data_IF_829690862197
#
_entry.id   IF_829690862197
#
_cell.length_a   1.000
_cell.length_b   1.000
_cell.length_c   1.000
_cell.angle_alpha   90.00
_cell.angle_beta   90.00
_cell.angle_gamma   90.00
#
_symmetry.space_group_name_H-M   'P 1'
#
loop_
_entity.id
_entity.type
_entity.pdbx_description
1 polymer ?
#
# COMPACT_ATOMS: atom_id res chain seq x y z
N UNK A 1 41.33 42.58 -66.51
CA UNK A 1 41.66 43.04 -65.52
C UNK A 1 40.34 42.23 -64.73
N UNK A 2 40.44 42.02 -63.43
CA UNK A 2 42.20 41.75 -62.58
C UNK A 2 41.93 41.04 -61.63
N UNK A 3 41.99 39.90 -61.29
CA UNK A 3 43.30 39.17 -60.24
C UNK A 3 43.61 39.93 -59.16
N UNK A 4 43.61 39.15 -58.24
CA UNK A 4 44.22 37.78 -57.95
C UNK A 4 44.26 36.78 -56.72
N UNK A 5 44.31 35.77 -56.26
CA UNK A 5 44.60 34.33 -56.34
C UNK A 5 43.58 33.26 -56.82
N UNK A 6 43.58 31.95 -56.16
CA UNK A 6 44.81 30.96 -56.07
C UNK A 6 44.90 30.78 -54.90
N UNK A 7 45.36 29.50 -54.44
CA UNK A 7 45.50 28.07 -54.68
C UNK A 7 45.75 26.79 -53.57
N UNK A 8 45.27 25.75 -54.33
CA UNK A 8 46.21 24.37 -54.22
C UNK A 8 46.70 24.31 -52.75
N UNK A 9 46.14 22.85 -51.84
CA UNK A 9 46.92 21.46 -52.48
C UNK A 9 45.96 20.28 -51.26
N UNK A 10 46.08 19.37 -51.74
CA UNK A 10 47.10 18.22 -52.83
C UNK A 10 45.65 16.88 -52.65
N UNK A 11 46.49 16.03 -53.41
CA UNK A 11 45.81 14.49 -53.52
C UNK A 11 46.83 13.64 -53.23
N UNK A 12 47.21 12.09 -52.62
CA UNK A 12 47.72 11.36 -52.50
C UNK A 12 47.00 10.22 -52.10
N UNK A 13 47.51 8.93 -52.66
CA UNK A 13 47.15 7.68 -52.28
C UNK A 13 48.41 7.15 -52.50
N UNK A 14 48.79 5.88 -51.37
CA UNK A 14 49.31 4.64 -51.77
C UNK A 14 49.93 3.53 -50.81
N UNK A 15 49.64 2.51 -51.04
CA UNK A 15 50.26 1.21 -50.38
C UNK A 15 49.44 0.31 -49.22
N UNK A 16 49.42 -0.94 -49.81
CA UNK A 16 49.03 -2.13 -48.70
C UNK A 16 50.82 -2.24 -48.23
N UNK A 17 50.77 -3.10 -47.15
CA UNK A 17 50.90 -4.22 -46.67
C UNK A 17 50.53 -4.50 -44.69
N UNK A 18 49.96 -6.04 -44.92
CA UNK A 18 50.66 -7.06 -44.93
C UNK A 18 51.86 -7.03 -43.85
N UNK A 19 52.11 -7.97 -43.05
CA UNK A 19 51.30 -8.79 -41.97
C UNK A 19 51.69 -8.25 -40.72
N UNK A 20 51.04 -9.15 -39.07
CA UNK A 20 50.09 -10.49 -39.38
C UNK A 20 49.23 -10.06 -38.06
N UNK A 21 48.17 -11.13 -37.32
CA UNK A 21 48.59 -12.04 -36.88
C UNK A 21 46.97 -13.30 -36.97
N UNK A 22 47.31 -14.52 -37.15
CA UNK A 22 45.96 -14.88 -36.76
C UNK A 22 45.86 -15.36 -35.29
N UNK A 23 44.09 -16.38 -34.38
CA UNK A 23 43.48 -17.14 -35.54
C UNK A 23 42.00 -17.03 -34.56
N UNK A 24 40.97 -17.21 -35.08
CA UNK A 24 39.74 -17.63 -35.02
C UNK A 24 38.66 -18.36 -35.98
N UNK A 25 38.38 -19.42 -35.91
CA UNK A 25 37.56 -20.54 -36.92
C UNK A 25 36.18 -20.69 -36.37
N UNK A 26 35.27 -20.83 -37.50
CA UNK A 26 34.15 -21.55 -37.42
C UNK A 26 32.68 -20.87 -36.70
N UNK A 27 31.38 -20.89 -37.42
CA UNK A 27 30.34 -20.17 -37.00
C UNK A 27 29.16 -21.37 -35.68
N UNK A 28 29.42 -21.12 -34.57
CA UNK A 28 28.70 -22.09 -33.59
C UNK A 28 27.81 -21.13 -33.24
N UNK A 29 26.38 -20.96 -33.63
CA UNK A 29 25.01 -21.26 -33.28
C UNK A 29 25.02 -20.94 -31.71
N UNK A 30 25.30 -19.39 -32.05
CA UNK A 30 24.36 -18.54 -30.48
C UNK A 30 23.42 -18.67 -30.17
N UNK A 31 22.74 -19.37 -29.70
CA UNK A 31 20.76 -19.45 -29.26
C UNK A 31 21.38 -18.79 -27.76
N UNK A 32 20.81 -17.61 -27.76
CA UNK A 32 20.30 -16.81 -26.78
C UNK A 32 19.56 -17.72 -25.72
N UNK A 33 20.51 -17.82 -24.77
CA UNK A 33 19.65 -18.48 -23.59
C UNK A 33 19.00 -17.78 -22.42
N UNK A 34 17.82 -17.25 -22.99
CA UNK A 34 16.27 -16.26 -21.88
C UNK A 34 16.42 -17.22 -20.80
N UNK A 35 16.88 -15.69 -19.82
CA UNK A 35 16.82 -16.20 -18.61
C UNK A 35 15.26 -16.41 -18.23
N UNK A 36 14.99 -17.20 -17.59
CA UNK A 36 13.74 -17.95 -17.12
C UNK A 36 13.48 -16.51 -16.07
N UNK A 37 12.17 -15.66 -16.21
CA UNK A 37 11.88 -14.63 -15.63
C UNK A 37 11.48 -15.53 -14.19
N UNK A 38 11.83 -14.86 -12.84
CA UNK A 38 11.85 -15.66 -11.35
C UNK A 38 10.15 -14.98 -11.16
N UNK A 39 9.03 -14.38 -12.18
CA UNK A 39 7.71 -14.15 -11.66
C UNK A 39 7.05 -15.19 -11.69
N UNK A 40 7.10 -16.65 -11.99
CA UNK A 40 6.26 -17.52 -11.80
C UNK A 40 6.74 -18.88 -10.51
N UNK A 41 7.50 -18.55 -9.82
CA UNK A 41 7.88 -19.42 -8.48
C UNK A 41 7.91 -18.54 -6.97
N UNK A 42 6.43 -18.28 -6.88
CA UNK A 42 6.06 -17.79 -5.08
C UNK A 42 4.99 -17.92 -4.73
N UNK A 43 4.05 -18.25 -5.80
CA UNK A 43 2.55 -18.49 -5.08
C UNK A 43 2.07 -19.24 -4.24
N UNK A 44 1.23 -18.77 -3.49
CA UNK A 44 0.71 -19.41 -1.95
C UNK A 44 0.94 -20.98 -2.20
N UNK A 45 1.75 -22.05 -1.90
CA UNK A 45 1.91 -23.28 -2.23
C UNK A 45 1.55 -23.83 -0.62
N UNK A 46 0.39 -24.61 -0.78
CA UNK A 46 -0.36 -24.83 0.71
C UNK A 46 0.24 -25.83 1.34
N UNK A 47 -0.17 -25.46 2.80
CA UNK A 47 0.54 -26.91 3.48
C UNK A 47 -0.92 -27.69 3.71
N UNK A 48 -1.40 -28.83 3.38
CA UNK A 48 -2.78 -29.62 3.79
C UNK A 48 -2.29 -30.29 5.23
N UNK A 49 -3.05 -29.62 5.75
CA UNK A 49 -4.07 -30.42 7.01
C UNK A 49 -5.37 -30.47 7.30
N UNK A 50 -5.61 -31.47 7.41
CA UNK A 50 -7.58 -31.62 6.91
C UNK A 50 -8.22 -31.69 8.42
N UNK A 51 -8.26 -30.52 8.91
CA UNK A 51 -9.31 -30.76 10.21
C UNK A 51 -10.69 -30.81 9.72
N UNK A 52 -11.57 -31.32 10.38
CA UNK A 52 -13.04 -31.04 10.05
C UNK A 52 -13.63 -30.02 10.86
N UNK A 53 -14.63 -29.37 10.10
CA UNK A 53 -15.36 -28.22 10.65
C UNK A 53 -16.60 -28.66 11.53
N UNK A 54 -17.12 -28.71 12.25
CA UNK A 54 -18.80 -28.55 12.66
C UNK A 54 -19.26 -27.01 12.42
N UNK A 55 -20.91 -26.90 12.24
CA UNK A 55 -21.22 -25.63 11.43
C UNK A 55 -22.26 -24.57 12.74
N UNK A 56 -21.81 -23.28 12.44
CA UNK A 56 -22.21 -22.56 13.21
C UNK A 56 -22.06 -22.37 14.82
N UNK A 57 -22.86 -20.91 15.39
CA UNK A 57 -23.37 -19.37 14.56
C UNK A 57 -22.96 -18.18 14.94
N UNK A 58 -23.61 -17.15 14.62
CA UNK A 58 -22.48 -15.87 14.85
C UNK A 58 -23.64 -15.23 16.46
N UNK A 59 -22.36 -14.14 17.04
CA UNK A 59 -23.52 -13.17 17.50
C UNK A 59 -22.42 -13.16 19.08
N UNK A 60 -22.08 -11.55 18.74
CA UNK A 60 -21.70 -10.34 19.49
C UNK A 60 -21.65 -10.75 21.42
N UNK A 61 -21.35 -10.08 22.38
CA UNK A 61 -21.05 -8.46 22.19
C UNK A 61 -19.20 -8.25 22.75
N UNK A 62 -18.02 -7.96 22.42
CA UNK A 62 -17.30 -7.16 22.75
C UNK A 62 -17.11 -5.64 22.75
N UNK A 63 -17.22 -5.10 24.11
CA UNK A 63 -16.78 -3.84 24.62
C UNK A 63 -16.82 -4.20 26.48
N UNK A 64 -15.05 -4.52 27.17
CA UNK A 64 -14.74 -4.28 27.98
C UNK A 64 -13.46 -3.68 27.93
N UNK A 65 -13.81 -1.91 28.66
CA UNK A 65 -12.43 -1.27 28.75
C UNK A 65 -11.53 -1.49 30.20
N UNK A 66 -10.50 -2.00 29.79
CA UNK A 66 -9.79 -2.17 31.27
C UNK A 66 -8.37 -1.90 30.46
N UNK A 67 -7.51 -1.17 31.24
CA UNK A 67 -6.15 -0.90 30.71
C UNK A 67 -5.24 -1.52 30.55
N UNK A 68 -4.62 -1.45 29.53
CA UNK A 68 -3.17 -2.44 29.77
C UNK A 68 -2.22 -1.80 28.01
N UNK A 69 -0.68 -1.66 28.17
CA UNK A 69 -0.45 -1.47 26.78
C UNK A 69 -0.07 -2.48 26.04
N UNK A 70 -1.00 -2.70 25.23
CA UNK A 70 -0.71 -3.73 23.83
C UNK A 70 -1.78 -3.07 22.83
N UNK A 71 -1.36 -1.80 21.99
CA UNK A 71 -2.12 -1.08 21.08
C UNK A 71 -2.15 -1.50 19.91
N UNK A 72 -1.93 -2.82 19.28
CA UNK A 72 -1.89 -3.62 17.98
C UNK A 72 -2.96 -3.58 17.01
N UNK A 73 -3.08 -3.19 16.08
CA UNK A 73 -3.70 -3.31 14.67
C UNK A 73 -4.80 -4.87 15.04
N UNK A 74 -6.19 -4.60 14.61
CA UNK A 74 -6.52 -6.51 14.31
C UNK A 74 -5.40 -7.06 13.49
N UNK A 75 -5.52 -6.08 11.93
CA UNK A 75 -4.19 -6.94 11.01
C UNK A 75 -2.66 -7.47 11.81
N UNK A 76 -2.62 -6.58 12.70
CA UNK A 76 -1.25 -6.82 13.36
C UNK A 76 -1.17 -8.02 14.54
N UNK A 77 -2.44 -7.67 14.96
CA UNK A 77 -2.72 -8.69 15.86
C UNK A 77 -2.92 -10.58 15.02
N UNK A 78 -3.34 -10.34 14.17
CA UNK A 78 -3.81 -11.79 13.79
C UNK A 78 -2.52 -12.44 12.89
N UNK A 79 -1.97 -11.07 12.35
CA UNK A 79 -0.37 -11.64 12.44
C UNK A 79 0.20 -12.32 13.59
N UNK A 80 0.03 -11.53 14.29
CA UNK A 80 0.44 -12.35 15.91
C UNK A 80 0.10 -13.49 16.80
N UNK A 81 -1.39 -13.84 16.14
CA UNK A 81 -2.57 -15.11 16.59
C UNK A 81 -1.59 -16.26 15.80
N UNK A 82 -1.30 -16.02 14.31
CA UNK A 82 -1.14 -16.90 13.66
C UNK A 82 0.09 -17.73 14.19
N UNK A 83 1.27 -17.08 15.16
CA UNK A 83 2.05 -17.79 15.58
C UNK A 83 1.87 -17.79 17.12
N UNK A 84 0.76 -17.72 17.30
CA UNK A 84 0.85 -18.34 19.15
C UNK A 84 -0.69 -18.79 19.35
N UNK A 85 -0.86 -20.12 19.26
CA UNK A 85 -2.28 -21.48 19.25
C UNK A 85 -2.21 -21.90 20.68
N UNK A 86 -2.62 -21.94 21.55
CA UNK A 86 -3.27 -22.64 22.94
C UNK A 86 -3.61 -21.94 24.37
N UNK A 87 -4.59 -23.24 24.51
CA UNK A 87 -5.59 -22.79 25.48
C UNK A 87 -6.91 -21.83 25.20
N UNK A 88 -8.31 -22.08 25.73
CA UNK A 88 -9.32 -21.00 25.82
C UNK A 88 -10.32 -21.82 27.07
N UNK A 89 -11.60 -21.08 27.53
CA UNK A 89 -12.72 -21.07 28.40
C UNK A 89 -13.40 -20.24 27.85
N UNK A 90 -14.85 -21.36 28.14
CA UNK A 90 -16.25 -19.98 27.84
C UNK A 90 -16.77 -19.28 28.93
N UNK A 91 -17.80 -19.27 29.30
CA UNK A 91 -19.20 -18.97 29.47
C UNK A 91 -20.34 -18.00 28.53
N UNK A 92 -21.39 -18.75 28.01
CA UNK A 92 -23.19 -18.64 28.10
C UNK A 92 -23.82 -16.90 28.38
N UNK A 93 -24.57 -16.82 27.53
CA UNK A 93 -25.11 -15.21 27.96
C UNK A 93 -26.47 -14.49 27.31
N UNK A 94 -27.03 -15.76 26.27
CA UNK A 94 -28.45 -15.79 25.52
C UNK A 94 -28.91 -14.29 24.93
N UNK A 95 -30.00 -14.24 24.55
CA UNK A 95 -30.12 -13.07 23.76
C UNK A 95 -31.88 -12.41 23.45
N UNK A 96 -31.76 -11.23 22.16
CA UNK A 96 -32.97 -10.75 22.36
C UNK A 96 -33.11 -9.85 20.32
N UNK A 97 -34.70 -9.98 20.12
CA UNK A 97 -33.72 -9.39 18.92
C UNK A 97 -35.35 -8.43 18.86
N UNK A 98 -34.56 -7.56 17.62
CA UNK A 98 -34.80 -6.06 17.29
C UNK A 98 -34.94 -6.02 15.69
N UNK A 99 -36.44 -5.31 14.93
CA UNK A 99 -36.17 -5.40 13.60
C UNK A 99 -36.15 -4.09 13.39
N UNK A 100 -34.95 -3.82 12.94
CA UNK A 100 -34.33 -2.85 11.56
C UNK A 100 -34.94 -2.33 10.44
N UNK A 101 -35.91 -1.14 10.20
CA UNK A 101 -36.30 -0.71 9.41
C UNK A 101 -35.44 -0.23 7.96
N UNK A 102 -35.49 -0.84 6.63
CA UNK A 102 -34.34 0.01 6.02
C UNK A 102 -34.52 0.90 5.03
N UNK A 103 -34.16 2.16 5.22
CA UNK A 103 -34.30 3.62 4.96
C UNK A 103 -33.36 3.62 4.29
N UNK A 104 -33.20 3.54 3.13
CA UNK A 104 -31.77 3.80 2.21
C UNK A 104 -32.35 4.98 1.57
N UNK A 105 -31.72 5.86 2.24
CA UNK A 105 -31.12 7.19 1.63
C UNK A 105 -29.48 7.82 1.57
N UNK A 106 -29.45 7.50 0.01
CA UNK A 106 -28.26 7.76 -0.43
C UNK A 106 -28.37 8.76 -0.96
N UNK A 107 -28.17 9.99 -0.02
CA UNK A 107 -28.01 11.51 -0.15
C UNK A 107 -26.84 12.08 -1.39
N UNK A 108 -26.94 12.68 -2.40
CA UNK A 108 -26.23 13.26 -2.84
C UNK A 108 -25.11 13.92 -2.15
N UNK A 109 -23.78 13.26 -1.53
CA UNK A 109 -23.24 13.97 -1.00
C UNK A 109 -22.31 14.38 -1.97
N UNK A 110 -21.15 15.60 -2.07
CA UNK A 110 -19.90 15.61 -2.77
C UNK A 110 -19.00 15.29 -2.26
N UNK A 111 -19.05 15.33 -1.03
CA UNK A 111 -17.84 15.04 0.19
C UNK A 111 -17.01 16.81 0.35
N UNK A 112 -15.82 16.80 0.43
CA UNK A 112 -15.09 18.08 0.83
C UNK A 112 -13.61 17.52 1.37
N UNK A 113 -13.16 18.16 0.64
CA UNK A 113 -11.19 17.74 0.81
C UNK A 113 -10.81 18.71 1.76
N UNK A 114 -9.98 18.38 2.65
CA UNK A 114 -9.58 19.07 4.11
C UNK A 114 -8.09 18.87 4.24
N UNK A 115 -7.92 19.81 4.42
CA UNK A 115 -6.28 19.96 4.90
C UNK A 115 -6.32 19.75 6.24
N UNK A 116 -5.00 18.03 6.67
CA UNK A 116 -5.84 17.95 7.88
C UNK A 116 -3.79 17.81 8.19
N UNK A 117 -3.95 17.42 9.44
CA UNK A 117 -2.39 16.97 10.15
C UNK A 117 -2.58 15.30 11.10
N UNK A 118 -1.84 14.69 10.79
CA UNK A 118 -2.04 13.40 10.77
C UNK A 118 -0.63 12.81 11.90
N UNK A 119 -0.59 12.09 12.79
CA UNK A 119 0.73 11.98 13.59
C UNK A 119 0.80 10.51 13.25
N UNK A 120 2.25 10.05 13.31
CA UNK A 120 2.14 8.53 12.42
C UNK A 120 1.95 7.50 14.56
N UNK A 121 1.07 6.03 14.08
CA UNK A 121 0.83 5.43 15.09
C UNK A 121 1.86 5.20 15.89
N UNK A 122 3.12 4.92 15.71
CA UNK A 122 4.29 5.60 16.99
C UNK A 122 5.26 7.14 17.23
N UNK A 123 4.49 8.18 16.92
CA UNK A 123 4.68 8.93 17.69
C UNK A 123 5.88 9.74 16.91
N UNK A 124 6.45 9.26 15.61
CA UNK A 124 7.60 10.08 14.83
C UNK A 124 7.44 10.87 14.38
N UNK A 125 6.13 10.79 13.71
CA UNK A 125 6.09 11.73 12.14
C UNK A 125 4.63 12.56 12.31
N UNK A 126 4.50 13.91 11.77
CA UNK A 126 3.51 14.40 11.57
C UNK A 126 3.37 14.96 9.92
N UNK A 127 2.37 14.35 9.58
CA UNK A 127 2.01 14.24 7.89
C UNK A 127 1.25 15.48 8.20
N UNK A 128 1.47 16.98 7.19
CA UNK A 128 0.35 17.63 6.74
C UNK A 128 0.21 17.24 5.26
N UNK A 129 -1.60 16.82 4.77
CA UNK A 129 -1.85 17.10 3.72
C UNK A 129 -3.16 17.08 3.35
N UNK A 130 -4.02 17.36 2.18
CA UNK A 130 -4.98 17.03 1.74
C UNK A 130 -5.90 15.86 2.09
N UNK A 131 -7.04 15.64 2.60
CA UNK A 131 -7.63 14.35 2.62
C UNK A 131 -8.74 14.20 2.33
N UNK A 132 -9.76 13.51 1.48
CA UNK A 132 -11.00 13.39 1.19
C UNK A 132 -11.76 12.21 2.16
N UNK A 133 -12.92 12.45 2.72
CA UNK A 133 -13.36 10.82 3.59
C UNK A 133 -14.66 10.77 3.17
N UNK A 134 -14.69 9.39 3.14
CA UNK A 134 -16.15 8.73 2.76
C UNK A 134 -17.30 8.90 4.20
N UNK A 135 -18.48 8.54 4.20
CA UNK A 135 -19.46 8.27 5.22
C UNK A 135 -19.26 6.97 6.11
N UNK A 136 -18.47 6.29 5.08
CA UNK A 136 -18.33 4.83 6.22
C UNK A 136 -17.22 4.33 5.64
N UNK A 137 -17.05 3.11 6.23
CA UNK A 137 -15.81 1.55 5.66
C UNK A 137 -15.84 0.69 5.20
N UNK A 138 -14.84 -0.31 5.01
CA UNK A 138 -15.51 -1.93 4.72
C UNK A 138 -15.89 -2.37 6.04
N UNK A 139 -15.88 -2.40 7.49
CA UNK A 139 -15.67 -2.66 8.40
C UNK A 139 -17.21 -2.13 8.94
N UNK A 140 -17.96 -0.73 8.46
CA UNK A 140 -18.78 -0.45 8.50
C UNK A 140 -20.42 -1.60 8.66
N UNK A 141 -21.36 -1.28 9.28
CA UNK A 141 -22.42 -2.31 8.95
C UNK A 141 -23.02 -1.99 7.84
N UNK A 142 -23.14 -1.25 7.29
CA UNK A 142 -23.83 -0.89 5.44
C UNK A 142 -22.42 -1.16 5.01
N UNK A 143 -21.22 -1.78 4.98
CA UNK A 143 -21.11 -2.38 3.98
C UNK A 143 -20.80 -3.88 4.47
N UNK A 144 -20.30 -3.75 5.57
CA UNK A 144 -20.14 -5.50 6.07
C UNK A 144 -19.77 -6.48 5.60
N UNK A 145 -18.14 -6.04 4.77
CA UNK A 145 -17.13 -6.32 3.96
C UNK A 145 -15.97 -6.31 4.98
N UNK A 146 -15.93 -6.87 6.30
CA UNK A 146 -14.57 -7.08 7.05
C UNK A 146 -13.19 -7.13 6.19
N UNK A 147 -13.00 -8.55 5.50
CA UNK A 147 -12.23 -8.63 4.70
C UNK A 147 -12.44 -8.46 3.13
N UNK A 148 -13.27 -7.68 2.82
CA UNK A 148 -13.50 -7.16 1.70
C UNK A 148 -12.34 -6.48 0.82
N UNK A 149 -11.09 -5.87 1.08
CA UNK A 149 -10.03 -5.53 0.94
C UNK A 149 -9.57 -5.31 -0.13
N UNK A 150 -9.24 -6.69 -0.75
CA UNK A 150 -8.80 -6.70 -2.43
C UNK A 150 -10.01 -6.67 -2.95
N UNK A 151 -11.44 -7.19 -3.03
CA UNK A 151 -12.19 -6.78 -3.85
C UNK A 151 -13.02 -5.22 -4.11
N UNK A 152 -12.56 -4.93 -3.42
CA UNK A 152 -12.59 -3.28 -2.89
C UNK A 152 -11.95 -2.17 -3.79
N UNK A 153 -10.47 -3.11 -3.74
CA UNK A 153 -9.24 -2.43 -4.19
C UNK A 153 -9.46 -2.67 -6.00
N UNK A 154 -9.81 -3.48 -6.56
CA UNK A 154 -10.25 -4.07 -7.52
C UNK A 154 -11.23 -3.18 -8.04
N UNK A 155 -12.70 -3.32 -7.19
CA UNK A 155 -13.84 -2.17 -7.65
C UNK A 155 -13.31 -0.57 -7.96
N UNK A 156 -12.94 -0.23 -6.71
CA UNK A 156 -12.09 1.08 -6.84
C UNK A 156 -10.73 1.16 -7.99
N UNK A 157 -10.26 0.57 -8.50
CA UNK A 157 -9.56 0.60 -9.29
C UNK A 157 -10.04 0.81 -11.19
N UNK A 158 -10.94 -0.33 -11.34
CA UNK A 158 -11.92 -0.49 -12.45
C UNK A 158 -12.91 0.88 -12.69
N UNK A 159 -13.52 1.70 -10.72
CA UNK A 159 -13.76 3.11 -11.49
C UNK A 159 -13.03 3.94 -11.71
N UNK A 160 -11.64 3.81 -11.36
CA UNK A 160 -10.82 4.74 -11.89
C UNK A 160 -10.43 5.02 -13.52
N UNK A 161 -10.32 3.71 -13.99
CA UNK A 161 -10.24 3.33 -15.40
C UNK A 161 -11.49 3.66 -16.31
N UNK A 162 -12.45 3.66 -15.69
CA UNK A 162 -13.47 4.14 -16.54
C UNK A 162 -14.09 5.86 -16.20
N UNK A 163 -13.34 6.15 -15.05
CA UNK A 163 -13.20 7.83 -14.70
C UNK A 163 -11.97 8.75 -14.96
N UNK A 164 -11.15 8.49 -16.11
CA UNK A 164 -9.77 9.24 -15.69
C UNK A 164 -9.16 10.50 -15.46
N UNK A 165 -8.84 10.91 -14.95
CA UNK A 165 -8.89 12.37 -14.31
C UNK A 165 -9.47 12.35 -12.90
N UNK A 166 -10.35 11.84 -12.69
CA UNK A 166 -11.28 12.11 -11.66
C UNK A 166 -11.21 11.07 -10.90
N UNK A 167 -11.89 11.89 -9.11
CA UNK A 167 -12.27 11.06 -8.57
C UNK A 167 -13.24 11.13 -7.94
N UNK A 168 -13.35 10.15 -7.02
CA UNK A 168 -15.35 9.45 -6.93
C UNK A 168 -15.54 10.48 -5.83
N UNK A 169 -16.82 11.34 -5.74
CA UNK A 169 -17.61 11.94 -4.57
C UNK A 169 -17.59 11.00 -3.38
N UNK A 170 -18.32 11.63 -2.08
CA UNK A 170 -18.59 10.78 -1.12
C UNK A 170 -19.66 9.76 -1.93
N UNK A 171 -20.42 10.36 -2.00
CA UNK A 171 -21.54 9.10 -2.49
C UNK A 171 -21.53 8.12 -2.99
N UNK A 172 -20.18 8.12 -4.10
CA UNK A 172 -19.38 7.31 -5.14
C UNK A 172 -18.88 6.43 -4.30
N UNK A 173 -17.69 7.10 -3.33
CA UNK A 173 -16.66 6.03 -2.49
C UNK A 173 -17.59 5.21 -2.15
N UNK A 174 -18.40 6.12 -0.61
CA UNK A 174 -19.46 4.77 -0.53
C UNK A 174 -20.56 4.27 -1.33
N UNK A 175 -20.77 3.90 -2.43
CA UNK A 175 -20.96 2.92 -3.21
C UNK A 175 -20.27 1.96 -3.45
N UNK A 176 -19.49 2.57 -4.43
CA UNK A 176 -17.86 1.44 -4.21
C UNK A 176 -17.65 0.87 -3.54
N UNK A 177 -18.06 1.39 -1.79
CA UNK A 177 -17.61 0.27 -1.02
C UNK A 177 -18.47 -0.38 -0.52
N UNK A 178 -19.71 0.13 -0.67
CA UNK A 178 -20.83 -1.12 -0.42
C UNK A 178 -21.12 -2.08 -1.36
N UNK A 179 -20.78 -1.81 -3.20
CA UNK A 179 -20.56 -2.45 -4.25
C UNK A 179 -19.49 -3.65 -4.22
N UNK A 180 -18.38 -3.27 -3.54
CA UNK A 180 -17.10 -3.69 -3.44
C UNK A 180 -17.45 -5.09 -2.40
N UNK A 181 -17.69 -4.89 -0.95
CA UNK A 181 -18.15 -5.30 0.00
C UNK A 181 -19.76 -6.27 -0.28
N UNK A 182 -20.36 -6.16 -1.32
CA UNK A 182 -21.67 -6.75 -1.71
C UNK A 182 -21.05 -7.98 -2.59
N UNK A 183 -19.82 -7.67 -3.74
CA UNK A 183 -19.14 -9.12 -4.28
C UNK A 183 -18.43 -9.49 -3.43
N UNK A 184 -17.99 -9.31 -2.25
CA UNK A 184 -16.81 -9.76 -1.72
C UNK A 184 -17.49 -10.97 -1.33
N UNK A 185 -18.87 -10.24 -0.86
CA UNK A 185 -20.09 -12.12 -0.06
C UNK A 185 -20.66 -12.56 -0.94
N UNK A 186 -20.72 -12.44 -1.95
CA UNK A 186 -20.86 -13.43 -3.43
C UNK A 186 -19.93 -14.39 -3.15
N UNK A 187 -18.59 -13.92 -3.51
CA UNK A 187 -17.60 -14.75 -3.77
C UNK A 187 -17.44 -15.57 -2.67
N UNK A 188 -17.67 -15.23 -1.05
CA UNK A 188 -17.96 -16.37 0.24
C UNK A 188 -19.20 -17.30 0.02
N UNK A 189 -19.74 -17.08 -0.82
CA UNK A 189 -20.71 -18.10 -1.28
C UNK A 189 -20.76 -19.76 -1.82
N UNK A 190 -19.06 -19.39 -2.29
CA UNK A 190 -18.37 -20.17 -2.83
C UNK A 190 -18.10 -21.37 -1.91
N UNK A 191 -18.68 -22.59 -1.94
CA UNK A 191 -17.64 -23.52 -0.93
C UNK A 191 -16.17 -24.60 -1.61
N UNK A 192 -16.00 -23.61 -2.43
CA UNK A 192 -14.57 -23.91 -3.11
C UNK A 192 -13.30 -22.88 -2.32
N UNK A 193 -13.95 -21.29 -2.03
CA UNK A 193 -13.25 -20.11 -1.66
C UNK A 193 -13.18 -20.67 -0.33
N UNK A 194 -14.60 -20.29 0.59
CA UNK A 194 -14.36 -20.76 2.01
C UNK A 194 -13.99 -22.19 2.51
N UNK A 195 -12.97 -23.10 1.69
CA UNK A 195 -11.95 -23.91 2.27
C UNK A 195 -10.46 -23.81 1.92
N UNK A 196 -10.13 -22.45 1.00
CA UNK A 196 -9.07 -21.81 0.58
C UNK A 196 -8.80 -20.43 1.20
N UNK A 197 -9.68 -19.99 1.63
CA UNK A 197 -9.48 -18.54 2.40
C UNK A 197 -10.58 -18.47 3.57
N UNK A 198 -9.84 -19.24 4.73
CA UNK A 198 -10.52 -19.10 5.96
C UNK A 198 -11.29 -17.98 7.13
N UNK A 199 -10.19 -17.31 6.43
CA UNK A 199 -10.35 -15.61 6.78
C UNK A 199 -11.25 -14.72 6.29
N UNK A 200 -11.55 -15.41 5.00
CA UNK A 200 -12.38 -14.91 3.72
C UNK A 200 -11.67 -13.29 3.34
N UNK A 201 -10.27 -13.98 3.67
CA UNK A 201 -9.10 -12.38 2.73
C UNK A 201 -8.66 -13.26 1.94
N UNK A 202 -9.50 -12.71 0.29
CA UNK A 202 -9.17 -13.16 -0.71
C UNK A 202 -7.81 -12.81 -2.00
N UNK A 203 -6.50 -13.66 -2.11
CA UNK A 203 -5.81 -13.27 -3.13
C UNK A 203 -6.17 -12.44 -4.56
N UNK A 204 -5.76 -11.30 -4.80
CA UNK A 204 -5.55 -10.44 -6.41
C UNK A 204 -6.19 -11.98 -7.45
N UNK A 205 -4.73 -12.49 -6.85
CA UNK A 205 -5.41 -13.38 -8.44
C UNK A 205 -6.79 -14.38 -8.48
N UNK A 206 -7.24 -13.99 -7.30
CA UNK A 206 -8.94 -15.30 -7.40
C UNK A 206 -9.87 -13.98 -7.73
N UNK A 207 -9.52 -13.08 -7.10
CA UNK A 207 -10.25 -11.90 -7.39
C UNK A 207 -10.80 -11.58 -8.73
N UNK A 208 -9.08 -11.03 -9.62
CA UNK A 208 -9.20 -11.16 -10.97
C UNK A 208 -10.13 -12.38 -12.27
N UNK A 209 -9.92 -13.57 -11.63
CA UNK A 209 -9.94 -15.25 -12.38
C UNK A 209 -11.41 -15.38 -12.09
N UNK A 210 -12.14 -14.93 -10.66
CA UNK A 210 -13.29 -14.62 -10.81
C UNK A 210 -14.15 -13.62 -11.70
N UNK A 211 -13.38 -12.67 -12.06
CA UNK A 211 -13.76 -11.71 -13.15
C UNK A 211 -14.52 -10.31 -12.44
N UNK A 212 -15.03 -10.16 -11.11
CA UNK A 212 -15.54 -9.35 -10.14
C UNK A 212 -15.68 -7.87 -11.15
N UNK A 213 -14.59 -7.27 -11.67
CA UNK A 213 -14.74 -6.36 -12.82
C UNK A 213 -13.54 -7.04 -13.86
N UNK A 214 -13.41 -5.74 -14.88
CA UNK A 214 -13.20 -6.42 -16.05
C UNK A 214 -11.99 -5.99 -16.09
N UNK A 215 -10.81 -6.02 -15.48
CA UNK A 215 -9.51 -5.64 -14.61
C UNK A 215 -8.07 -6.62 -15.17
N UNK A 216 -7.58 -6.53 -15.47
CA UNK A 216 -6.17 -7.45 -15.64
C UNK A 216 -4.86 -6.49 -14.66
N UNK A 217 -4.07 -7.65 -14.16
CA UNK A 217 -2.74 -6.92 -13.83
C UNK A 217 -1.66 -7.21 -14.98
N UNK A 218 -0.42 -6.07 -15.09
CA UNK A 218 0.49 -6.16 -16.08
C UNK A 218 1.65 -6.13 -15.49
N UNK A 219 2.18 -7.43 -15.94
CA UNK A 219 3.29 -7.62 -14.73
C UNK A 219 4.50 -7.24 -15.60
N UNK A 220 4.76 -6.58 -16.70
CA UNK A 220 6.10 -5.88 -17.02
C UNK A 220 5.99 -4.49 -16.04
N UNK A 221 4.42 -3.78 -15.34
CA UNK A 221 4.83 -2.54 -14.97
C UNK A 221 4.16 -2.99 -13.21
N UNK A 222 4.43 -4.33 -12.88
CA UNK A 222 4.39 -4.56 -11.32
C UNK A 222 5.20 -4.70 -11.04
N UNK A 223 5.71 -4.63 -9.29
CA UNK A 223 6.46 -4.72 -9.09
C UNK A 223 6.44 -5.55 -7.26
N UNK A 224 7.46 -6.22 -7.04
CA UNK A 224 7.53 -7.43 -5.81
C UNK A 224 8.53 -6.36 -4.82
N UNK A 225 8.86 -6.06 -3.88
CA UNK A 225 9.86 -5.73 -3.22
C UNK A 225 9.38 -5.69 -1.21
N UNK A 226 10.67 -5.77 -1.00
CA UNK A 226 10.97 -5.86 0.37
C UNK A 226 11.45 -4.54 1.40
N UNK A 227 10.63 -4.17 2.54
CA UNK A 227 11.09 -3.17 2.81
C UNK A 227 12.24 -3.17 4.07
N UNK A 228 13.03 -2.93 3.97
CA UNK A 228 14.44 -2.80 5.30
C UNK A 228 14.77 -2.93 6.32
N UNK A 229 15.17 -3.56 7.03
CA UNK A 229 15.02 -3.34 8.88
C UNK A 229 16.18 -2.60 8.99
N UNK A 230 16.34 -1.41 10.01
CA UNK A 230 17.17 -0.82 10.38
C UNK A 230 18.14 -1.27 11.09
N UNK A 231 19.20 -1.05 10.91
CA UNK A 231 20.36 -1.63 11.85
C UNK A 231 20.62 -3.48 11.66
N UNK A 232 20.14 -4.36 11.19
CA UNK A 232 19.82 -5.39 10.98
C UNK A 232 19.82 -6.06 9.30
N UNK A 233 21.25 -5.69 8.86
CA UNK A 233 21.22 -5.84 7.05
C UNK A 233 21.75 -7.77 6.66
N UNK A 234 22.77 -8.03 8.03
CA UNK A 234 23.28 -9.18 7.87
C UNK A 234 21.79 -10.78 8.34
N UNK A 235 20.65 -9.82 8.77
CA UNK A 235 19.72 -10.79 8.78
C UNK A 235 19.02 -11.33 7.60
N UNK A 236 19.11 -10.07 6.72
CA UNK A 236 18.06 -9.95 5.10
C UNK A 236 19.00 -10.69 4.18
N UNK A 237 20.22 -11.48 4.12
CA UNK A 237 20.95 -12.14 3.26
C UNK A 237 20.07 -12.68 2.26
N UNK A 238 19.19 -13.02 2.29
CA UNK A 238 17.69 -13.92 1.54
C UNK A 238 17.45 -13.14 0.46
N UNK A 239 17.28 -11.49 0.91
CA UNK A 239 16.56 -10.37 0.06
C UNK A 239 17.90 -9.96 -1.08
N UNK A 240 19.07 -10.81 -0.74
CA UNK A 240 20.30 -10.27 -1.39
C UNK A 240 20.01 -10.09 -3.58
N UNK A 241 19.44 -9.14 -3.36
CA UNK A 241 19.34 -8.58 -4.98
C UNK A 241 18.37 -9.27 -5.15
N UNK A 242 17.11 -8.90 -4.44
CA UNK A 242 15.82 -8.49 -4.71
C UNK A 242 15.33 -7.20 -4.41
N UNK A 243 14.10 -6.61 -4.88
CA UNK A 243 13.70 -5.24 -5.15
C UNK A 243 13.70 -4.78 -3.42
N UNK A 244 13.98 -3.73 -3.53
CA UNK A 244 13.69 -3.10 -2.03
C UNK A 244 12.46 -1.99 -2.26
N UNK A 245 11.83 -1.84 -1.48
CA UNK A 245 10.79 -0.93 -1.26
C UNK A 245 10.95 0.44 -1.82
N UNK A 246 12.62 1.08 -1.20
CA UNK A 246 12.64 2.31 -1.86
C UNK A 246 13.13 2.24 -3.44
N UNK A 247 13.66 0.68 -3.84
CA UNK A 247 14.08 0.76 -5.35
C UNK A 247 12.86 0.88 -5.80
N UNK A 248 11.36 0.08 -5.66
CA UNK A 248 10.11 0.66 -6.30
C UNK A 248 9.80 2.11 -6.68
N UNK A 249 10.54 2.76 -5.41
CA UNK A 249 9.24 4.35 -5.56
C UNK A 249 10.76 5.18 -6.37
N UNK A 250 11.83 4.61 -6.59
CA UNK A 250 12.91 4.74 -7.33
C UNK A 250 12.66 4.56 -9.07
N UNK A 251 11.57 3.66 -9.73
CA UNK A 251 11.41 2.67 -10.69
C UNK A 251 10.04 3.98 -11.20
N UNK A 252 9.15 3.83 -10.27
CA UNK A 252 7.64 4.91 -10.05
C UNK A 252 8.50 6.20 -10.45
N UNK A 253 9.15 6.52 -10.05
CA UNK A 253 9.96 8.28 -9.84
C UNK A 253 10.14 8.23 -11.25
N UNK A 254 10.89 7.40 -12.29
CA UNK A 254 11.47 7.13 -13.09
C UNK A 254 10.40 7.50 -14.39
N UNK A 255 9.44 6.60 -14.73
CA UNK A 255 8.21 6.54 -15.43
C UNK A 255 7.47 7.53 -15.20
N UNK A 256 7.08 8.30 -13.99
CA UNK A 256 6.21 9.53 -14.30
C UNK A 256 6.52 10.84 -15.07
N UNK A 257 7.21 10.69 -16.15
CA UNK A 257 8.11 11.44 -16.87
C UNK A 257 7.25 11.40 -18.60
N UNK A 258 7.08 10.60 -18.21
CA UNK A 258 6.43 9.60 -19.80
C UNK A 258 4.43 9.28 -19.91
N UNK A 259 4.20 9.30 -18.72
CA UNK A 259 2.89 8.70 -18.61
C UNK A 259 1.76 9.66 -17.87
N UNK A 260 0.04 9.31 -18.39
CA UNK A 260 -0.77 10.52 -18.00
C UNK A 260 -1.22 10.39 -16.70
N UNK A 261 -1.46 8.79 -16.27
CA UNK A 261 -2.04 8.15 -15.26
C UNK A 261 -1.97 6.91 -15.22
N UNK A 262 -1.42 6.06 -14.26
CA UNK A 262 -1.11 4.72 -13.54
C UNK A 262 -1.83 4.58 -12.49
N UNK A 263 -2.45 3.12 -12.42
CA UNK A 263 -3.19 2.56 -10.96
C UNK A 263 -2.56 1.23 -10.92
N UNK A 264 -2.55 1.48 -9.72
CA UNK A 264 -1.96 0.42 -8.95
C UNK A 264 -2.36 0.13 -7.68
N UNK A 265 -2.72 -1.44 -7.80
CA UNK A 265 -3.37 -2.05 -6.52
C UNK A 265 -1.70 -2.72 -5.58
N UNK A 266 -2.07 -2.16 -4.17
CA UNK A 266 -1.28 -2.22 -3.54
C UNK A 266 -1.41 -3.20 -2.12
N UNK A 267 -0.82 -4.52 -2.35
CA UNK A 267 -0.69 -5.08 -0.88
C UNK A 267 0.12 -4.86 -0.11
N UNK A 268 0.14 -4.74 1.24
CA UNK A 268 0.93 -4.48 2.34
C UNK A 268 0.17 -5.02 3.47
N UNK A 269 0.96 -6.39 4.27
CA UNK A 269 0.22 -6.56 5.22
C UNK A 269 -0.97 -6.76 5.54
N UNK A 270 -1.09 -8.15 4.33
CA UNK A 270 -2.45 -8.63 4.43
C UNK A 270 -3.62 -7.56 3.54
N UNK A 271 -3.92 -6.49 3.99
CA UNK A 271 -4.34 -5.57 3.17
C UNK A 271 -4.09 -4.94 2.00
N UNK A 272 -5.13 -4.58 1.15
CA UNK A 272 -4.88 -4.34 0.11
C UNK A 272 -5.54 -2.72 -0.18
N UNK A 273 -5.12 -1.81 -0.89
CA UNK A 273 -5.44 -0.37 -1.34
C UNK A 273 -4.74 -0.15 -2.72
N UNK A 274 -5.36 1.34 -3.14
CA UNK A 274 -5.33 1.72 -4.21
C UNK A 274 -4.00 3.00 -4.61
N UNK A 275 -3.27 2.96 -5.14
CA UNK A 275 -2.13 4.08 -5.51
C UNK A 275 -2.75 4.58 -6.97
N UNK A 276 -2.82 5.75 -7.09
CA UNK A 276 -3.37 6.42 -8.47
C UNK A 276 -2.19 7.43 -8.61
N UNK A 277 -1.08 7.25 -9.62
CA UNK A 277 0.04 7.74 -9.69
C UNK A 277 -0.11 9.06 -10.91
N UNK A 278 -0.06 10.02 -11.09
CA UNK A 278 0.21 11.40 -11.90
C UNK A 278 1.38 12.10 -12.47
N UNK A 279 1.57 12.72 -12.84
CA UNK A 279 2.36 13.85 -13.21
C UNK A 279 3.05 14.49 -11.73
N UNK A 280 2.22 15.40 -11.17
CA UNK A 280 1.97 15.93 -10.63
C UNK A 280 1.51 16.23 -8.79
N UNK A 281 1.09 14.42 -8.36
CA UNK A 281 0.06 14.29 -7.70
C UNK A 281 -0.01 12.62 -7.76
N UNK A 282 0.09 12.35 -6.36
CA UNK A 282 -0.21 10.94 -6.04
C UNK A 282 -1.25 10.76 -4.99
N UNK A 283 -2.30 10.18 -4.85
CA UNK A 283 -2.93 9.26 -4.49
C UNK A 283 -3.20 8.16 -3.63
N UNK A 284 -3.54 7.98 -2.50
CA UNK A 284 -4.11 6.51 -1.83
C UNK A 284 -5.39 6.48 -1.33
N UNK A 285 -5.84 5.41 -2.05
CA UNK A 285 -7.25 4.97 -1.66
C UNK A 285 -7.57 3.89 -0.89
N UNK A 286 -8.09 4.02 0.56
CA UNK A 286 -8.10 2.96 1.19
C UNK A 286 -9.62 2.55 1.60
N UNK A 287 -9.92 1.54 2.00
CA UNK A 287 -11.29 1.39 2.61
C UNK A 287 -11.27 1.06 3.85
N UNK A 288 -9.87 0.31 4.46
CA UNK A 288 -10.32 0.45 6.18
C UNK A 288 -9.98 1.94 6.96
N UNK A 289 -10.54 2.54 7.46
CA UNK A 289 -10.51 3.76 8.29
C UNK A 289 -9.15 3.56 9.23
N UNK A 290 -9.15 2.98 9.65
CA UNK A 290 -7.98 2.55 10.93
C UNK A 290 -7.05 2.90 10.97
N UNK A 291 -6.28 2.62 9.43
CA UNK A 291 -5.16 2.40 8.58
C UNK A 291 -4.65 3.83 9.12
N UNK A 292 -5.41 4.67 9.09
CA UNK A 292 -5.07 6.09 9.03
C UNK A 292 -4.80 6.60 10.30
N UNK A 293 -5.17 6.47 11.12
CA UNK A 293 -5.56 6.62 12.70
C UNK A 293 -6.57 5.76 13.46
N UNK A 294 -6.15 5.59 14.78
CA UNK A 294 -6.95 5.07 15.33
C UNK A 294 -8.27 4.92 15.85
N UNK A 295 -9.40 4.18 15.87
CA UNK A 295 -10.78 4.49 15.81
C UNK A 295 -11.18 5.30 14.26
N UNK A 296 -10.85 5.36 13.55
CA UNK A 296 -11.60 5.82 12.24
C UNK A 296 -12.17 4.67 11.40
N UNK A 297 -13.32 4.88 11.30
CA UNK A 297 -14.53 4.06 10.62
C UNK A 297 -14.94 4.77 9.35
N UNK A 298 -14.02 5.47 8.65
CA UNK A 298 -13.94 6.03 7.23
C UNK A 298 -13.31 5.69 6.22
N UNK A 299 -13.76 5.06 5.20
CA UNK A 299 -12.70 5.07 3.90
C UNK A 299 -12.54 6.02 3.22
N UNK A 300 -11.00 6.61 2.96
CA UNK A 300 -10.57 7.96 2.72
C UNK A 300 -9.09 7.72 1.33
N UNK A 301 -9.29 9.28 0.97
CA UNK A 301 -8.39 9.47 0.36
C UNK A 301 -7.43 10.36 0.28
N UNK A 302 -6.01 10.18 0.49
CA UNK A 302 -5.07 10.85 0.98
C UNK A 302 -4.26 11.62 -0.83
N UNK A 303 -4.19 12.97 -0.80
CA UNK A 303 -3.55 13.55 -1.73
C UNK A 303 -2.16 14.01 -1.14
N UNK A 304 -1.29 13.54 -2.35
CA UNK A 304 0.13 13.97 -2.03
C UNK A 304 0.99 14.26 -3.63
N UNK A 305 0.95 16.19 -3.42
CA UNK A 305 0.94 17.08 -4.15
C UNK A 305 2.31 17.65 -3.27
N UNK A 306 2.55 19.03 -4.07
CA UNK A 306 3.73 19.78 -3.59
C UNK A 306 2.91 20.71 -2.49
N UNK A 307 1.76 20.96 -1.87
CA UNK A 307 2.03 21.55 -0.44
C UNK A 307 1.74 20.42 0.22
N UNK A 308 1.84 19.20 0.27
CA UNK A 308 2.15 17.82 1.25
C UNK A 308 3.97 18.00 1.77
N UNK A 309 3.67 17.95 3.24
CA UNK A 309 4.56 17.56 4.10
C UNK A 309 4.57 16.60 5.46
N UNK A 310 5.53 15.91 5.58
CA UNK A 310 6.21 15.28 6.74
C UNK A 310 7.16 16.03 7.43
N UNK A 311 6.55 16.29 8.76
CA UNK A 311 7.55 16.74 10.10
C UNK A 311 8.36 15.81 10.93
N UNK A 312 8.99 15.54 11.35
CA UNK A 312 9.14 14.94 13.06
C UNK A 312 8.10 15.60 13.97
N UNK A 313 7.54 14.76 14.61
CA UNK A 313 6.69 14.75 15.71
C UNK A 313 6.87 15.90 16.67
N UNK A 314 6.52 16.81 17.30
CA UNK A 314 7.11 17.03 18.31
C UNK A 314 7.18 16.16 19.31
N UNK A 315 8.23 15.93 19.90
CA UNK A 315 8.81 15.06 21.28
C UNK A 315 8.22 15.83 22.25
N UNK A 316 7.18 14.91 22.75
CA UNK A 316 6.77 15.60 24.36
C UNK A 316 7.66 15.80 25.32
N UNK A 317 7.73 17.10 25.85
CA UNK A 317 8.33 17.81 26.68
C UNK A 317 8.15 17.30 28.18
N UNK A 318 8.80 15.99 28.29
CA UNK A 318 9.13 15.72 29.60
C UNK A 318 8.77 16.80 30.38
N UNK A 319 8.04 16.84 31.62
CA UNK A 319 7.46 17.83 32.18
C UNK A 319 8.90 17.70 33.34
N UNK A 320 9.81 18.48 32.91
CA UNK A 320 10.87 19.06 33.85
C UNK A 320 10.03 19.37 35.31
N UNK A 321 10.02 18.91 36.25
CA UNK A 321 9.64 19.38 37.34
C UNK A 321 10.16 20.15 37.96
N UNK A 322 10.30 21.60 37.50
CA UNK A 322 11.09 22.27 38.19
C UNK A 322 10.72 22.99 39.37
N UNK A 323 11.42 22.46 40.64
CA UNK A 323 10.77 22.58 42.27
C UNK A 323 10.86 24.11 42.23
N UNK A 324 9.85 24.50 42.30
CA UNK A 324 9.43 26.16 42.83
C UNK A 324 10.40 26.60 44.39
N UNK A 325 10.47 27.64 43.52
CA UNK A 325 11.40 28.60 45.28
C UNK A 325 11.46 30.18 44.25
N UNK A 326 11.21 31.10 45.31
CA UNK A 326 11.47 32.30 45.35
C UNK A 326 11.10 33.31 43.75
N UNK A 327 9.68 33.80 43.84
CA UNK A 327 9.83 35.34 43.25
C UNK A 327 10.71 36.17 43.32
N UNK A 328 10.35 36.93 41.84
CA UNK A 328 10.11 38.48 42.00
C UNK A 328 9.53 38.82 40.77
N UNK A 329 8.89 40.02 40.92
CA UNK A 329 8.17 40.90 39.76
C UNK A 329 8.74 41.43 38.69
N UNK A 330 7.97 42.07 37.53
CA UNK A 330 7.93 43.11 36.15
C UNK A 330 8.97 43.08 35.60
N UNK A 331 8.28 42.53 34.64
CA UNK A 331 8.28 43.99 33.48
C UNK A 331 7.20 43.19 32.21
N UNK A 332 6.58 44.77 31.41
CA UNK A 332 5.97 43.97 30.37
C UNK A 332 6.54 43.87 29.29
N UNK A 333 6.64 43.27 28.22
CA UNK A 333 7.47 43.61 26.67
C UNK A 333 6.12 42.57 25.72
N UNK A 334 6.01 43.09 24.90
CA UNK A 334 5.13 42.54 23.89
C UNK A 334 5.59 42.12 23.46
N UNK A 335 4.89 40.24 22.91
CA UNK A 335 5.77 38.85 22.43
C UNK A 335 4.55 38.96 21.39
N UNK A 336 5.30 38.64 19.95
CA UNK A 336 4.28 38.23 19.06
C UNK A 336 3.91 36.88 19.21
N UNK A 337 2.62 36.65 18.07
CA UNK A 337 2.13 35.19 17.56
C UNK A 337 3.72 35.17 16.84
N UNK A 338 4.83 34.58 17.66
CA UNK A 338 6.07 34.24 16.70
C UNK A 338 5.45 32.22 16.83
N UNK A 339 4.68 31.85 15.64
CA UNK A 339 4.64 30.73 14.60
C UNK A 339 5.48 30.03 15.46
N UNK A 340 4.44 28.93 15.42
CA UNK A 340 4.32 27.74 15.99
C UNK A 340 5.31 26.53 15.14
N UNK A 341 5.23 27.11 13.80
CA UNK A 341 5.54 25.98 13.01
C UNK A 341 7.22 26.25 12.46
N UNK A 342 8.05 26.90 13.20
CA UNK A 342 9.17 27.27 13.45
C UNK A 342 10.00 26.32 13.94
N UNK A 343 9.57 25.75 14.53
CA UNK A 343 10.46 24.53 15.45
C UNK A 343 10.47 23.10 14.81
N UNK A 344 9.87 22.85 13.73
CA UNK A 344 9.51 21.33 13.56
C UNK A 344 10.30 21.13 12.26
N UNK A 345 11.04 19.95 12.48
CA UNK A 345 12.49 19.18 11.54
C UNK A 345 11.12 18.99 10.07
N UNK A 346 11.18 19.29 9.00
CA UNK A 346 10.67 18.76 7.72
C UNK A 346 11.83 18.11 7.45
N UNK A 347 11.27 16.55 7.38
CA UNK A 347 11.52 15.13 7.13
C UNK A 347 11.53 15.69 5.45
N UNK A 348 10.30 15.60 4.69
CA UNK A 348 10.10 15.89 3.28
C UNK A 348 9.02 16.27 2.92
N UNK A 349 9.17 16.98 1.64
CA UNK A 349 8.13 17.39 1.26
C UNK A 349 7.61 16.75 -0.33
N UNK A 350 6.25 17.23 -0.96
CA UNK A 350 5.80 17.18 -2.37
C UNK A 350 5.79 15.43 -2.23
N UNK A 351 5.67 15.31 -3.65
CA UNK A 351 4.72 13.55 -3.74
C UNK A 351 5.50 12.25 -2.99
N UNK A 352 6.85 12.65 -3.01
CA UNK A 352 7.65 11.93 -2.03
C UNK A 352 6.92 11.64 -0.08
N UNK A 353 6.65 12.63 0.17
CA UNK A 353 5.23 12.01 1.48
C UNK A 353 4.60 11.16 1.13
N UNK A 354 4.08 10.50 0.18
CA UNK A 354 3.79 9.04 -0.22
C UNK A 354 4.53 7.85 -0.07
N UNK A 355 5.68 8.17 -0.12
CA UNK A 355 6.74 6.84 0.35
C UNK A 355 7.08 6.96 1.96
N UNK A 356 7.07 8.03 2.80
CA UNK A 356 7.12 8.45 3.66
C UNK A 356 5.88 8.17 4.72
N UNK A 357 5.00 7.92 4.02
CA UNK A 357 3.66 7.97 4.92
C UNK A 357 3.22 6.17 4.98
N UNK A 358 3.70 5.57 3.54
CA UNK A 358 3.93 4.19 3.64
C UNK A 358 4.96 3.42 4.16
N UNK A 359 6.06 4.18 4.58
CA UNK A 359 7.30 3.49 5.45
C UNK A 359 6.87 4.04 6.88
N UNK A 360 6.36 4.98 6.95
CA UNK A 360 6.64 5.71 8.47
C UNK A 360 5.04 6.02 9.06
N UNK A 361 4.05 5.50 8.07
CA UNK A 361 2.88 5.11 9.14
C UNK A 361 2.34 3.67 8.71
N UNK A 362 2.11 3.47 7.78
CA UNK A 362 1.53 1.78 7.66
C UNK A 362 2.48 1.00 7.66
N UNK A 363 4.11 1.18 7.51
CA UNK A 363 4.77 0.28 7.84
C UNK A 363 5.39 0.02 9.37
N UNK A 364 5.28 1.56 9.62
CA UNK A 364 5.95 1.47 10.68
C UNK A 364 5.46 0.74 12.17
N UNK A 365 4.51 0.66 12.34
CA UNK A 365 4.77 -0.77 13.40
C UNK A 365 4.82 -1.86 13.31
N UNK A 366 4.58 -2.79 12.10
CA UNK A 366 4.78 -3.87 11.97
C UNK A 366 5.87 -4.37 11.59
N UNK A 367 7.06 -3.24 11.01
CA UNK A 367 8.24 -3.55 10.98
C UNK A 367 8.94 -3.13 12.11
N UNK A 368 8.57 -2.68 13.22
CA UNK A 368 9.30 -2.29 14.41
C UNK A 368 8.99 -3.42 15.19
N UNK A 369 8.33 -4.23 15.29
CA UNK A 369 7.41 -4.83 15.88
C UNK A 369 8.06 -6.94 15.73
N UNK A 370 8.05 -6.49 14.11
CA UNK A 370 9.04 -7.68 13.34
C UNK A 370 10.24 -7.33 14.08
N UNK A 371 10.96 -6.59 13.71
CA UNK A 371 12.41 -6.13 14.50
C UNK A 371 12.58 -6.90 16.35
N UNK A 372 12.00 -6.09 16.74
CA UNK A 372 12.06 -6.54 18.36
C UNK A 372 11.25 -8.07 18.36
N UNK A 373 10.71 -8.74 17.77
CA UNK A 373 10.53 -10.09 17.73
C UNK A 373 11.49 -10.78 17.31
N UNK A 374 12.02 -10.46 15.98
CA UNK A 374 13.47 -10.95 15.77
C UNK A 374 14.23 -10.87 16.95
N UNK A 375 15.03 -9.51 17.84
CA UNK A 375 16.03 -9.45 19.08
C UNK A 375 15.59 -9.89 19.42
N UNK A 376 14.33 -10.74 20.00
CA UNK A 376 13.96 -11.15 21.26
C UNK A 376 14.15 -12.63 20.62
N UNK A 377 14.09 -13.30 19.74
CA UNK A 377 14.21 -14.28 19.30
C UNK A 377 12.52 -15.70 19.30
N UNK A 378 11.64 -14.16 19.05
CA UNK A 378 10.36 -14.76 19.33
C UNK A 378 10.20 -15.46 17.73
N UNK A 379 10.56 -14.78 16.84
CA UNK A 379 10.66 -15.87 15.33
C UNK A 379 11.47 -16.35 15.33
N UNK A 380 11.00 -17.58 14.75
CA UNK A 380 12.03 -18.85 14.69
C UNK A 380 12.52 -19.14 13.38
N UNK A 381 12.14 -19.56 12.74
CA UNK A 381 12.06 -19.99 11.12
C UNK A 381 11.07 -19.58 9.88
N UNK A 382 10.25 -18.36 11.04
CA UNK A 382 9.02 -17.99 9.89
C UNK A 382 9.61 -17.25 8.66
N UNK A 383 8.45 -17.00 7.48
CA UNK A 383 9.11 -16.53 6.41
C UNK A 383 9.34 -15.15 6.68
N UNK A 384 10.56 -14.26 6.75
CA UNK A 384 10.58 -13.42 7.30
C UNK A 384 10.23 -12.73 5.79
N UNK A 385 10.41 -13.35 4.51
CA UNK A 385 10.19 -12.21 3.10
C UNK A 385 8.75 -11.97 2.95
N UNK A 386 8.00 -13.05 3.11
CA UNK A 386 6.53 -12.44 3.49
C UNK A 386 6.43 -11.52 4.60
N UNK A 387 6.50 -11.56 5.91
CA UNK A 387 6.68 -10.35 6.67
C UNK A 387 7.41 -8.78 6.42
N UNK A 388 7.41 -8.60 5.13
CA UNK A 388 8.77 -7.67 4.92
C UNK A 388 8.28 -7.17 3.16
N UNK A 389 7.34 -8.19 2.65
CA UNK A 389 6.70 -8.12 1.26
C UNK A 389 6.26 -6.98 1.16
N UNK A 390 6.65 -5.95 -0.11
CA UNK A 390 4.72 -5.42 -0.60
C UNK A 390 4.66 -5.84 -2.05
N UNK A 391 4.10 -5.23 -2.31
CA UNK A 391 3.37 -5.57 -3.53
C UNK A 391 2.88 -4.28 -4.68
N UNK A 392 3.53 -4.33 -5.72
CA UNK A 392 2.70 -2.88 -6.73
C UNK A 392 1.97 -3.43 -7.90
N UNK A 393 0.71 -4.45 -7.83
CA UNK A 393 0.15 -4.53 -9.21
C UNK A 393 -0.31 -3.59 -10.03
N UNK A 394 0.61 -3.06 -10.81
CA UNK A 394 -0.60 -2.08 -12.19
C UNK A 394 -1.18 -2.38 -13.05
N UNK A 395 -2.59 -2.01 -12.70
CA UNK A 395 -3.51 -2.76 -13.40
C UNK A 395 -4.00 -2.13 -14.97
N UNK A 396 -4.62 -2.52 -15.53
CA UNK A 396 -5.02 -2.29 -16.85
C UNK A 396 -6.91 -2.63 -17.11
N UNK A 397 -7.98 -1.91 -18.04
CA UNK A 397 -8.66 -2.60 -18.30
C UNK A 397 -8.84 -3.95 -19.64
N UNK A 398 -9.58 -4.93 -19.31
CA UNK A 398 -9.94 -6.01 -20.09
C UNK A 398 -10.60 -5.25 -21.31
N UNK A 399 -10.02 -5.73 -22.68
CA UNK A 399 -10.19 -5.07 -24.00
C UNK A 399 -11.34 -5.59 -24.39
N UNK A 400 -12.57 -5.53 -23.92
CA UNK A 400 -13.33 -6.07 -24.41
C UNK A 400 -13.99 -6.57 -25.72
N UNK A 401 -12.92 -6.14 -26.45
CA UNK A 401 -13.11 -6.20 -28.54
C UNK A 401 -13.13 -7.70 -28.56
N UNK A 402 -12.03 -9.16 -27.66
CA UNK A 402 -12.10 -10.37 -27.82
C UNK A 402 -13.24 -11.47 -27.98
N UNK A 403 -14.97 -11.45 -27.90
CA UNK A 403 -15.87 -11.68 -27.84
C UNK A 403 -16.87 -11.74 -28.79
N UNK A 404 -16.96 -10.96 -30.45
CA UNK A 404 -17.21 -11.28 -30.97
C UNK A 404 -17.02 -12.07 -32.21
N UNK A 405 -16.47 -13.18 -32.01
CA UNK A 405 -16.58 -14.37 -33.25
C UNK A 405 -16.72 -15.57 -33.20
N UNK A 406 -17.75 -16.12 -31.80
CA UNK A 406 -18.16 -17.76 -32.11
C UNK A 406 -19.71 -17.59 -31.96
N UNK A 407 -20.93 -18.20 -32.32
CA UNK A 407 -20.21 -19.01 -33.74
C UNK A 407 -21.59 -18.61 -35.00
N UNK A 408 -21.17 -18.89 -36.29
CA UNK A 408 -21.84 -19.26 -37.19
C UNK A 408 -21.97 -20.18 -37.69
#
# INVERSE_FOLDING_TARGET
MTNLLSSDTACENFNNKKDENWDAGDPLNYQVKQKPSLIRLLSWNKCNHSFRVPNFPRGTPLLNKANGEDGGDDIDNDRRCQLASSQARCSQGESDSGSCAFTGSDRFEIGTWEKRKLVSRDGKLELETEIFLASIDQRSERASGEGACTVLAVTIADWLHQNPEILPLRCQLDKLVREGSSEWRNLCESVVHMKEFLDQHFDLDTVLQEQVRPLTVIPEKSYVGFFELENMPNRLEFLKGAMSFDSIWEELGRRERTIEEEIYIVSWNDHFFVLKVEVNVIYIIDTLGERLFEGCNKAFILKFNIESKIFKAPRERRKREVNSEAITENHSTNAGEEDETSHRELVCQGKSTCKEFIKGFLAALPLRELQADIEKKIIGEAPLHHLLQIEFHHTAPCNRNSHIKRWS
#
